data_IF_630901050586
#
_entry.id   IF_630901050586
#
_cell.length_a   1.000
_cell.length_b   1.000
_cell.length_c   1.000
_cell.angle_alpha   90.00
_cell.angle_beta   90.00
_cell.angle_gamma   90.00
#
_symmetry.space_group_name_H-M   'P 1'
#
loop_
_entity.id
_entity.type
_entity.pdbx_description
1 polymer ?
#
# COMPACT_ATOMS: atom_id res chain seq x y z
N UNK A 1 4.55 49.10 20.15
CA UNK A 1 3.74 48.14 20.02
C UNK A 1 4.28 46.97 18.99
N UNK A 2 4.80 46.22 19.33
CA UNK A 2 5.25 45.63 17.90
C UNK A 2 3.89 44.32 17.29
N UNK A 3 3.64 44.98 16.10
CA UNK A 3 2.42 43.76 15.52
C UNK A 3 3.01 42.78 15.77
N UNK A 4 2.77 41.35 15.92
CA UNK A 4 2.76 40.02 15.73
C UNK A 4 1.88 39.49 14.42
N UNK A 5 2.90 39.81 13.39
CA UNK A 5 2.22 39.05 12.06
C UNK A 5 1.69 37.71 12.67
N UNK A 6 0.55 37.24 12.38
CA UNK A 6 -0.03 36.23 12.76
C UNK A 6 0.21 35.14 11.17
N UNK A 7 1.55 34.85 11.23
CA UNK A 7 2.00 33.98 9.73
C UNK A 7 0.12 32.65 9.88
N UNK A 8 -0.50 32.88 8.92
CA UNK A 8 -1.72 32.03 9.17
C UNK A 8 -0.90 30.57 8.44
N UNK A 9 -1.02 29.81 9.39
CA UNK A 9 -0.78 28.60 8.87
C UNK A 9 -0.99 27.89 7.59
N UNK A 10 -0.32 27.42 6.94
CA UNK A 10 -0.50 26.77 5.43
C UNK A 10 -1.81 25.67 5.76
N UNK A 11 -2.95 25.80 5.45
CA UNK A 11 -3.84 24.29 4.99
C UNK A 11 -4.80 23.91 4.06
N UNK A 12 -4.63 22.57 3.69
CA UNK A 12 -4.97 22.46 2.43
C UNK A 12 -6.40 21.07 2.65
N UNK A 13 -7.38 21.08 1.71
CA UNK A 13 -8.18 19.87 2.11
C UNK A 13 -7.63 18.95 1.94
N UNK A 14 -7.99 17.59 2.13
CA UNK A 14 -8.21 16.28 1.45
C UNK A 14 -8.34 15.88 0.45
N UNK A 15 -8.33 15.42 -0.69
CA UNK A 15 -8.81 14.78 -1.76
C UNK A 15 -9.87 13.48 -1.04
N UNK A 16 -10.29 13.14 -1.78
CA UNK A 16 -11.56 12.01 -2.16
C UNK A 16 -11.01 10.70 -1.30
N UNK A 17 -9.69 10.28 -1.68
CA UNK A 17 -9.41 8.88 -1.10
C UNK A 17 -8.89 9.31 0.58
N UNK A 18 -7.92 10.27 0.52
CA UNK A 18 -7.94 11.06 1.80
C UNK A 18 -8.85 10.98 2.71
N UNK A 19 -10.26 11.45 2.45
CA UNK A 19 -11.61 11.48 3.27
C UNK A 19 -11.82 9.96 3.37
N UNK A 20 -12.15 9.26 3.06
CA UNK A 20 -12.52 7.75 3.08
C UNK A 20 -11.13 7.10 4.02
N UNK A 21 -9.89 7.38 3.41
CA UNK A 21 -9.17 7.05 4.83
C UNK A 21 -9.25 7.48 6.12
N UNK A 22 -9.42 8.27 6.18
CA UNK A 22 -8.83 9.06 7.43
C UNK A 22 -10.60 8.57 8.10
N UNK A 23 -11.65 8.65 7.71
CA UNK A 23 -13.17 8.49 8.01
C UNK A 23 -13.36 6.65 8.49
N UNK A 24 -12.84 5.88 7.75
CA UNK A 24 -12.55 4.47 7.79
C UNK A 24 -10.78 3.99 8.88
N UNK A 25 -10.37 5.06 9.38
CA UNK A 25 -9.49 4.71 10.12
C UNK A 25 -10.00 4.61 11.47
N UNK A 26 -9.69 3.54 12.72
CA UNK A 26 -9.78 3.71 13.99
C UNK A 26 -9.08 2.80 14.86
N UNK A 27 -9.42 2.47 16.17
CA UNK A 27 -8.25 1.21 16.79
C UNK A 27 -7.50 0.16 16.36
N UNK A 28 -9.06 -0.41 15.67
CA UNK A 28 -8.72 -1.71 15.33
C UNK A 28 -8.29 -1.64 13.58
N UNK A 29 -8.40 -1.19 12.64
CA UNK A 29 -8.07 -0.34 11.66
C UNK A 29 -7.03 0.75 11.37
N UNK A 30 -5.91 1.15 10.83
CA UNK A 30 -4.65 2.16 10.76
C UNK A 30 -4.66 2.62 9.50
N UNK A 31 -5.13 1.69 8.35
CA UNK A 31 -4.89 2.09 7.12
C UNK A 31 -3.34 2.71 7.17
N UNK A 32 -2.20 2.06 7.71
CA UNK A 32 -1.08 2.19 7.72
C UNK A 32 -0.22 1.34 6.66
N UNK A 33 0.33 1.97 5.77
CA UNK A 33 1.13 0.63 5.03
C UNK A 33 2.56 0.69 5.45
N UNK A 34 3.55 -0.05 4.83
CA UNK A 34 4.90 0.37 5.35
C UNK A 34 5.92 -0.14 3.54
N UNK A 35 7.05 0.99 3.46
CA UNK A 35 7.81 0.67 2.60
C UNK A 35 9.17 0.28 3.35
N UNK A 36 9.53 -0.25 2.73
CA UNK A 36 11.23 -0.57 3.54
C UNK A 36 12.45 -0.64 2.49
N UNK A 37 13.59 -0.21 2.19
CA UNK A 37 14.40 -0.47 1.77
C UNK A 37 15.80 -1.17 2.43
N UNK A 38 16.65 -1.96 1.91
CA UNK A 38 17.60 -2.59 2.68
C UNK A 38 18.58 -1.85 1.92
N UNK A 39 19.89 -1.61 2.77
CA UNK A 39 20.80 -0.94 2.58
C UNK A 39 22.09 -1.94 2.77
N UNK A 40 23.18 -2.20 2.13
CA UNK A 40 23.93 -3.09 2.64
C UNK A 40 24.93 -2.70 4.01
N UNK A 41 24.83 -1.39 4.74
CA UNK A 41 25.60 -1.41 5.58
C UNK A 41 24.61 -0.78 6.83
N UNK A 42 25.00 -0.92 7.96
CA UNK A 42 24.26 -0.53 8.85
C UNK A 42 23.75 0.76 9.30
N UNK A 43 22.78 1.40 9.32
CA UNK A 43 22.01 2.51 9.43
C UNK A 43 22.42 3.36 10.18
N UNK A 44 22.82 4.67 10.61
CA UNK A 44 23.67 5.73 10.97
C UNK A 44 22.00 6.43 11.33
N UNK A 45 21.73 6.45 12.74
CA UNK A 45 20.59 7.37 13.06
C UNK A 45 20.89 8.75 12.87
N UNK A 46 21.88 9.87 13.09
CA UNK A 46 22.02 11.26 13.26
C UNK A 46 22.21 11.53 11.64
N UNK A 47 22.65 10.67 11.12
CA UNK A 47 22.58 11.00 9.58
C UNK A 47 20.91 10.75 8.90
N UNK A 48 20.32 9.37 9.38
CA UNK A 48 19.09 9.49 9.13
C UNK A 48 18.44 10.56 9.58
N UNK A 49 18.39 11.14 10.62
CA UNK A 49 17.11 11.84 10.83
C UNK A 49 17.64 13.34 10.29
N UNK A 50 19.20 13.39 10.17
CA UNK A 50 19.31 14.97 8.89
C UNK A 50 18.53 14.74 7.24
N UNK A 51 18.96 13.49 7.12
CA UNK A 51 18.26 12.91 5.59
C UNK A 51 16.71 13.13 5.35
N UNK A 52 15.92 13.02 6.48
CA UNK A 52 14.20 12.92 6.69
C UNK A 52 14.03 14.38 6.85
N UNK A 53 15.10 15.34 7.14
CA UNK A 53 14.74 16.74 7.57
C UNK A 53 14.67 17.24 6.13
N UNK A 54 15.80 16.80 6.05
CA UNK A 54 16.40 17.58 4.23
C UNK A 54 15.03 16.82 2.83
N UNK A 55 14.56 15.46 2.81
CA UNK A 55 13.51 14.78 2.13
C UNK A 55 12.19 15.93 2.48
N UNK A 56 12.02 16.08 3.82
CA UNK A 56 10.68 16.75 4.03
C UNK A 56 10.39 18.66 3.64
N UNK A 57 11.73 19.13 3.54
CA UNK A 57 12.16 20.65 2.89
C UNK A 57 11.62 20.39 1.49
N UNK A 58 12.02 19.20 0.28
CA UNK A 58 11.86 19.27 -0.39
C UNK A 58 10.27 18.40 -0.93
N UNK A 59 9.63 17.50 -0.44
CA UNK A 59 8.73 17.00 -0.49
C UNK A 59 7.26 18.10 0.52
N UNK A 60 7.56 19.41 0.58
CA UNK A 60 6.82 20.36 1.75
C UNK A 60 5.25 19.49 1.91
N UNK A 61 4.44 18.40 0.84
CA UNK A 61 3.41 18.22 1.17
C UNK A 61 3.12 17.06 1.80
N UNK A 62 4.23 16.71 2.31
CA UNK A 62 3.99 15.97 3.51
C UNK A 62 4.41 16.79 5.02
N UNK A 63 4.87 18.02 5.15
CA UNK A 63 4.72 18.50 6.20
C UNK A 63 4.02 18.64 6.77
N UNK A 64 3.01 17.91 7.15
CA UNK A 64 1.69 18.58 7.53
C UNK A 64 1.15 17.22 8.90
N UNK A 65 0.12 17.69 9.40
CA UNK A 65 -0.97 17.22 10.31
C UNK A 65 -1.64 17.05 10.31
N UNK A 66 -2.73 15.91 10.67
CA UNK A 66 -4.30 15.71 10.59
C UNK A 66 -5.01 16.88 11.71
N UNK A 67 -5.96 17.55 11.16
CA UNK A 67 -7.06 18.28 12.43
C UNK A 67 -8.56 18.00 11.96
N UNK A 68 -9.22 18.22 12.90
CA UNK A 68 -10.67 18.22 12.81
C UNK A 68 -11.29 19.08 12.46
N UNK A 69 -11.91 19.64 11.43
CA UNK A 69 -13.04 20.73 11.31
C UNK A 69 -14.39 20.12 11.46
N UNK A 70 -15.06 21.42 11.59
CA UNK A 70 -17.11 20.81 11.62
C UNK A 70 -17.15 19.80 11.34
N UNK A 71 -16.47 19.47 9.55
CA UNK A 71 -17.39 18.63 8.63
C UNK A 71 -16.63 17.46 7.69
N UNK A 72 -15.11 18.22 7.70
CA UNK A 72 -14.35 17.17 7.51
C UNK A 72 -12.70 17.15 7.70
N UNK A 73 -11.93 16.83 8.22
CA UNK A 73 -10.43 16.59 8.20
C UNK A 73 -9.79 17.44 7.53
N UNK A 74 -8.82 18.12 7.60
CA UNK A 74 -7.97 19.09 6.82
C UNK A 74 -6.39 18.89 7.24
N UNK A 75 -5.47 19.37 6.30
CA UNK A 75 -4.12 19.12 6.51
C UNK A 75 -3.71 20.53 6.97
N UNK A 76 -2.93 20.62 8.16
CA UNK A 76 -2.20 21.93 9.05
C UNK A 76 -0.95 21.62 8.31
N UNK A 77 -0.11 22.74 8.17
CA UNK A 77 1.49 22.83 8.12
C UNK A 77 1.81 21.97 9.74
N UNK A 78 2.62 21.14 9.62
CA UNK A 78 3.37 21.02 11.18
C UNK A 78 4.56 22.07 10.60
N UNK A 79 5.42 22.58 12.09
CA UNK A 79 5.93 23.21 12.15
C UNK A 79 7.39 22.43 12.87
N UNK A 80 6.91 21.30 13.44
CA UNK A 80 7.74 20.34 14.03
C UNK A 80 9.07 19.65 13.17
N UNK A 81 10.01 18.82 13.57
CA UNK A 81 10.82 18.39 12.81
C UNK A 81 9.92 16.74 13.07
N UNK A 82 10.50 15.81 11.55
CA UNK A 82 9.93 14.52 12.11
C UNK A 82 11.50 14.27 12.79
N UNK A 83 10.54 12.70 13.63
CA UNK A 83 11.45 12.29 14.81
C UNK A 83 11.70 10.42 13.80
N UNK A 84 13.05 10.26 13.65
CA UNK A 84 13.64 9.37 13.43
C UNK A 84 13.82 8.39 14.91
N UNK A 85 13.27 7.05 14.70
CA UNK A 85 13.78 5.90 16.09
C UNK A 85 14.03 4.96 15.39
N UNK A 86 14.79 3.86 16.41
CA UNK A 86 15.09 2.67 16.13
C UNK A 86 13.89 1.74 16.48
N UNK A 87 13.30 0.61 15.57
CA UNK A 87 12.44 0.14 15.26
C UNK A 87 12.21 -0.72 16.54
N UNK A 88 11.60 -1.21 17.76
CA UNK A 88 11.65 -1.63 18.66
C UNK A 88 10.12 -2.34 19.12
N UNK A 89 8.97 -2.26 18.22
CA UNK A 89 8.03 -2.94 17.85
C UNK A 89 7.45 -3.28 16.82
N UNK A 90 6.44 -4.26 16.57
CA UNK A 90 5.67 -4.70 15.63
C UNK A 90 5.15 -2.98 14.60
N UNK A 91 5.21 -3.91 13.14
CA UNK A 91 4.27 -2.10 12.38
C UNK A 91 3.33 -1.82 12.53
N UNK A 92 2.31 -1.00 12.22
CA UNK A 92 1.42 -0.16 11.72
C UNK A 92 0.69 -0.03 12.81
N UNK A 93 1.12 0.52 14.27
CA UNK A 93 1.16 1.33 15.13
C UNK A 93 0.25 2.51 14.93
N UNK A 94 -0.20 3.75 15.81
CA UNK A 94 -0.53 4.75 15.81
C UNK A 94 0.47 5.40 15.27
N UNK A 95 0.48 6.05 14.31
CA UNK A 95 2.02 7.39 13.84
C UNK A 95 1.72 8.56 14.10
N UNK A 96 0.63 9.10 13.91
CA UNK A 96 0.16 10.78 14.00
C UNK A 96 -0.16 10.79 15.30
N UNK A 97 0.91 10.76 16.28
CA UNK A 97 0.48 11.09 17.81
C UNK A 97 1.69 11.76 18.28
N UNK A 98 1.70 12.47 19.92
CA UNK A 98 2.89 13.54 20.05
C UNK A 98 4.85 13.01 19.90
N UNK A 99 4.58 11.30 20.02
CA UNK A 99 5.94 10.89 19.83
C UNK A 99 6.46 11.13 18.53
N UNK A 100 5.78 11.20 17.88
CA UNK A 100 6.29 11.35 16.01
C UNK A 100 5.47 12.76 15.85
N UNK A 101 5.69 13.83 16.61
CA UNK A 101 5.30 14.97 16.32
C UNK A 101 4.17 15.57 15.35
N UNK A 102 2.87 14.45 15.42
CA UNK A 102 1.88 14.55 14.76
C UNK A 102 1.63 14.11 13.38
N UNK A 103 2.80 13.61 12.89
CA UNK A 103 3.45 13.28 11.49
C UNK A 103 2.15 12.02 10.71
N UNK A 104 2.01 12.32 9.16
CA UNK A 104 1.33 11.55 8.70
C UNK A 104 1.70 10.20 8.39
N UNK A 105 3.30 10.54 8.77
CA UNK A 105 4.07 9.04 7.90
C UNK A 105 5.63 9.12 9.31
N UNK A 106 6.30 7.87 9.63
CA UNK A 106 7.02 7.48 11.07
C UNK A 106 8.24 6.89 10.15
N UNK A 107 9.08 7.32 10.25
CA UNK A 107 10.55 6.91 9.74
C UNK A 107 11.16 6.02 10.78
N UNK A 108 11.73 4.81 10.77
CA UNK A 108 12.41 3.62 11.86
C UNK A 108 13.74 3.57 11.04
N UNK A 109 14.47 2.62 11.89
CA UNK A 109 15.40 1.77 11.25
C UNK A 109 15.89 0.72 12.08
N UNK A 110 15.91 0.01 11.52
CA UNK A 110 16.92 -1.75 12.32
C UNK A 110 17.49 -2.36 11.54
N UNK A 111 19.16 -2.47 12.30
CA UNK A 111 20.17 -2.84 11.50
C UNK A 111 20.14 -1.61 10.37
N UNK A 112 20.15 -2.51 9.07
CA UNK A 112 20.47 -2.24 7.60
C UNK A 112 19.07 -1.71 6.86
N UNK A 113 18.14 -1.82 7.94
CA UNK A 113 16.65 -1.33 6.66
C UNK A 113 16.17 -0.25 7.18
N UNK A 114 16.02 0.54 6.21
CA UNK A 114 15.46 1.83 6.67
C UNK A 114 13.64 1.41 6.52
N UNK A 115 12.70 1.92 7.24
CA UNK A 115 11.25 1.88 7.33
C UNK A 115 10.55 3.12 6.85
N UNK A 116 9.69 3.12 6.61
CA UNK A 116 8.78 4.72 6.03
C UNK A 116 7.66 3.97 6.21
N UNK A 117 6.79 4.19 7.49
CA UNK A 117 4.96 4.05 7.62
C UNK A 117 4.45 5.04 7.08
N UNK A 118 3.33 4.94 6.17
CA UNK A 118 2.31 5.99 5.71
C UNK A 118 1.25 5.95 6.05
N UNK A 119 0.38 6.74 6.56
CA UNK A 119 -0.87 6.85 6.96
C UNK A 119 -1.85 6.77 5.54
N UNK A 120 -2.32 6.29 4.39
CA UNK A 120 -2.70 6.30 3.63
C UNK A 120 -3.46 7.54 2.91
N UNK A 121 -3.99 8.41 4.10
CA UNK A 121 -4.36 9.70 3.50
C UNK A 121 -3.73 10.66 2.98
N UNK A 122 -2.04 10.61 3.66
CA UNK A 122 -1.35 11.25 2.97
C UNK A 122 -0.98 11.28 1.67
N UNK A 123 -1.01 10.07 1.38
CA UNK A 123 -0.20 9.21 -0.36
C UNK A 123 -0.48 8.13 -0.14
N UNK A 124 -0.32 7.64 -2.08
CA UNK A 124 -0.25 6.20 -2.22
C UNK A 124 0.95 5.90 -2.14
N UNK A 125 1.45 4.13 -3.00
CA UNK A 125 2.62 3.64 -2.10
C UNK A 125 3.75 4.48 -3.45
N UNK A 126 3.35 5.28 -4.75
CA UNK A 126 4.17 5.65 -5.48
C UNK A 126 4.81 6.71 -4.81
N UNK A 127 3.65 7.87 -4.19
CA UNK A 127 4.18 8.70 -3.70
C UNK A 127 5.06 8.88 -2.61
N UNK A 128 4.92 7.42 -1.83
CA UNK A 128 5.61 6.96 -0.79
C UNK A 128 7.15 7.05 -1.18
N UNK A 129 6.91 6.01 -1.91
CA UNK A 129 8.43 5.28 -2.89
C UNK A 129 9.32 6.73 -2.86
N UNK A 130 8.89 7.37 -4.54
CA UNK A 130 9.35 8.54 -4.09
C UNK A 130 10.03 9.39 -3.14
N UNK A 131 9.42 9.86 -1.92
CA UNK A 131 9.95 10.36 -0.81
C UNK A 131 10.97 9.25 0.30
N UNK A 132 10.59 8.11 0.32
CA UNK A 132 11.64 7.27 0.62
C UNK A 132 13.00 7.22 -0.07
N UNK A 133 13.00 6.98 -1.23
CA UNK A 133 14.41 7.29 -2.17
C UNK A 133 15.18 8.55 -1.67
N UNK A 134 14.18 10.03 -1.68
CA UNK A 134 15.02 11.16 -1.66
C UNK A 134 15.19 11.15 -0.30
N UNK A 135 14.69 9.75 1.47
CA UNK A 135 15.43 10.23 2.53
C UNK A 135 16.88 9.42 1.88
N UNK A 136 16.87 8.09 1.34
CA UNK A 136 17.72 7.42 1.07
C UNK A 136 19.18 8.06 0.58
N UNK A 137 19.06 9.02 -0.68
CA UNK A 137 19.66 9.73 -1.28
C UNK A 137 20.29 10.80 -0.87
N UNK A 138 19.92 11.20 0.46
CA UNK A 138 20.15 12.38 1.35
C UNK A 138 20.92 11.58 2.45
N UNK A 139 20.87 10.84 2.56
CA UNK A 139 21.32 9.63 3.61
C UNK A 139 22.65 9.41 2.99
N UNK A 140 22.31 9.06 2.12
CA UNK A 140 23.88 7.83 1.18
C UNK A 140 24.69 9.12 0.38
N UNK A 141 24.52 10.39 0.20
CA UNK A 141 25.14 11.63 0.12
C UNK A 141 26.36 11.91 1.21
N UNK A 142 25.27 11.92 2.14
CA UNK A 142 25.90 12.21 3.70
C UNK A 142 27.03 11.04 3.96
N UNK A 143 26.18 10.36 3.81
CA UNK A 143 27.91 9.02 4.14
C UNK A 143 28.71 8.56 3.61
N UNK A 144 28.71 9.06 2.19
CA UNK A 144 29.56 8.58 1.18
C UNK A 144 29.91 10.07 0.36
N UNK A 145 30.68 11.13 1.01
CA UNK A 145 30.40 12.25 0.42
C UNK A 145 31.71 12.18 -0.85
N UNK A 146 32.46 11.40 -0.77
CA UNK A 146 33.45 11.29 -2.10
C UNK A 146 33.60 10.45 -3.33
N UNK A 147 32.00 9.57 -2.86
CA UNK A 147 31.60 8.97 -3.65
C UNK A 147 30.57 9.23 -4.65
N UNK A 148 29.14 9.61 -3.72
CA UNK A 148 28.44 10.08 -4.06
C UNK A 148 28.40 11.58 -4.30
N UNK A 149 28.06 12.46 -5.71
CA UNK A 149 27.68 13.75 -5.63
C UNK A 149 26.84 14.18 -5.11
N UNK A 150 26.99 15.23 -4.18
CA UNK A 150 25.65 15.57 -3.70
C UNK A 150 24.14 16.54 -4.89
N UNK A 151 23.45 15.63 -4.82
CA UNK A 151 22.41 15.96 -5.98
C UNK A 151 22.02 17.33 -5.51
N UNK A 152 21.55 18.63 -7.03
CA UNK A 152 21.42 19.29 -6.68
C UNK A 152 19.98 19.45 -6.44
N UNK A 153 19.38 20.53 -5.40
CA UNK A 153 18.08 20.99 -4.41
C UNK A 153 16.83 21.57 -5.29
N UNK A 154 16.59 20.41 -6.15
CA UNK A 154 15.11 21.14 -6.93
C UNK A 154 14.20 20.79 -6.01
N UNK A 155 14.01 21.99 -5.48
CA UNK A 155 12.08 21.92 -4.88
C UNK A 155 11.11 21.61 -5.52
N UNK A 156 10.06 20.62 -5.24
CA UNK A 156 8.87 20.24 -6.16
C UNK A 156 7.73 21.34 -6.16
N UNK A 157 6.99 21.63 -6.81
CA UNK A 157 5.94 22.59 -6.65
C UNK A 157 4.64 22.38 -5.93
N UNK A 158 4.80 22.60 -4.67
CA UNK A 158 3.71 22.18 -3.88
C UNK A 158 2.09 22.18 -4.54
N UNK A 159 1.86 22.74 -5.69
CA UNK A 159 0.47 23.02 -6.40
C UNK A 159 0.62 21.90 -7.46
N UNK A 160 1.45 21.74 -7.60
CA UNK A 160 1.83 20.27 -8.39
C UNK A 160 1.29 18.73 -7.78
N UNK A 161 2.07 18.87 -6.60
CA UNK A 161 2.52 18.06 -5.45
C UNK A 161 1.14 17.55 -4.88
N UNK A 162 0.23 18.61 -4.73
CA UNK A 162 -1.23 18.50 -3.98
C UNK A 162 -2.06 18.43 -4.78
N UNK A 163 -2.07 18.46 -6.48
CA UNK A 163 -3.12 18.15 -7.26
C UNK A 163 -4.20 17.33 -7.00
N UNK A 164 -5.48 17.60 -7.00
CA UNK A 164 -6.79 16.81 -7.01
C UNK A 164 -6.78 16.08 -8.23
N UNK A 165 -6.14 15.04 -8.95
CA UNK A 165 -6.69 14.40 -10.01
C UNK A 165 -7.34 13.56 -10.13
N UNK A 166 -8.27 13.67 -8.84
CA UNK A 166 -9.44 12.79 -9.31
C UNK A 166 -10.44 14.13 -9.68
N UNK A 167 -10.12 15.03 -9.49
CA UNK A 167 -11.25 16.65 -10.31
C UNK A 167 -11.11 17.25 -11.27
N UNK A 168 -10.10 16.70 -11.61
CA UNK A 168 -9.49 16.86 -13.03
C UNK A 168 -9.40 16.00 -13.60
N UNK A 169 -9.66 14.55 -13.41
CA UNK A 169 -10.34 13.10 -14.12
C UNK A 169 -11.40 13.02 -14.27
N UNK A 170 -12.55 14.26 -13.83
CA UNK A 170 -13.76 13.59 -13.81
C UNK A 170 -14.74 13.72 -15.24
N UNK A 171 -15.13 12.30 -15.58
CA UNK A 171 -16.07 12.31 -16.40
C UNK A 171 -17.66 11.73 -15.97
N UNK A 172 -18.55 12.68 -16.30
CA UNK A 172 -19.69 12.99 -16.61
C UNK A 172 -20.40 11.73 -16.17
N UNK A 173 -19.56 10.49 -16.86
CA UNK A 173 -19.93 9.30 -17.61
C UNK A 173 -21.04 8.35 -16.40
N UNK A 174 -21.97 7.77 -16.15
CA UNK A 174 -22.29 7.05 -15.26
C UNK A 174 -22.42 5.32 -15.54
N UNK A 175 -21.61 4.72 -15.60
CA UNK A 175 -21.35 2.69 -16.04
C UNK A 175 -22.08 2.60 -14.59
N UNK A 176 -22.92 1.43 -14.92
CA UNK A 176 -23.69 1.16 -14.07
C UNK A 176 -22.60 -0.44 -13.59
N UNK A 177 -22.36 -0.20 -12.38
CA UNK A 177 -22.06 -1.57 -11.54
C UNK A 177 -22.80 -2.37 -10.76
N UNK A 178 -22.52 -3.62 -11.16
CA UNK A 178 -23.07 -4.96 -10.73
C UNK A 178 -22.11 -4.39 -9.24
N UNK A 179 -23.54 -5.02 -8.14
CA UNK A 179 -23.43 -5.14 -6.95
C UNK A 179 -22.53 -6.11 -6.57
N UNK A 180 -21.22 -6.01 -5.85
CA UNK A 180 -20.24 -6.97 -5.59
C UNK A 180 -20.60 -7.49 -4.17
N UNK A 181 -20.53 -9.18 -4.73
CA UNK A 181 -20.87 -10.08 -3.84
C UNK A 181 -19.84 -10.36 -2.55
N UNK A 182 -20.46 -10.23 -1.01
CA UNK A 182 -19.26 -10.72 -0.12
C UNK A 182 -18.54 -11.82 -0.31
N UNK A 183 -17.60 -11.60 0.15
CA UNK A 183 -16.26 -12.53 -0.15
C UNK A 183 -16.24 -14.00 0.77
N UNK A 184 -15.40 -14.53 0.56
CA UNK A 184 -14.92 -15.31 1.78
C UNK A 184 -13.82 -15.14 2.22
N UNK A 185 -14.10 -15.08 3.79
CA UNK A 185 -13.38 -15.23 4.59
C UNK A 185 -12.22 -16.15 5.16
N UNK A 186 -10.79 -15.72 5.00
CA UNK A 186 -10.46 -16.49 5.81
C UNK A 186 -10.24 -17.02 7.17
N UNK A 187 -10.32 -18.49 7.41
CA UNK A 187 -10.77 -18.94 8.78
C UNK A 187 -8.95 -19.19 8.94
N UNK A 188 -8.81 -19.32 10.16
CA UNK A 188 -7.73 -19.74 11.34
C UNK A 188 -7.34 -19.20 12.63
N UNK A 189 -6.51 -19.91 13.58
CA UNK A 189 -6.24 -19.07 14.80
C UNK A 189 -5.53 -17.66 14.10
N UNK A 190 -5.92 -16.73 15.23
CA UNK A 190 -5.08 -15.42 15.00
C UNK A 190 -4.53 -15.32 15.85
N UNK A 191 -3.19 -14.45 15.62
CA UNK A 191 -2.32 -14.02 16.14
C UNK A 191 -2.74 -13.06 17.74
N UNK A 192 -1.85 -12.28 18.23
CA UNK A 192 -1.90 -11.73 19.43
C UNK A 192 -2.45 -10.00 18.93
N UNK A 193 -3.44 -9.13 19.43
CA UNK A 193 -3.25 -8.07 19.30
C UNK A 193 -2.69 -7.78 18.69
N UNK A 194 -1.91 -7.13 17.46
CA UNK A 194 -1.02 -6.07 17.46
C UNK A 194 0.28 -6.98 17.13
N UNK A 195 0.24 -8.28 17.07
CA UNK A 195 1.29 -9.31 16.23
C UNK A 195 1.15 -9.11 14.76
N UNK A 196 1.93 -9.44 13.58
CA UNK A 196 2.05 -9.55 12.71
C UNK A 196 2.88 -10.45 11.56
N UNK A 197 2.72 -11.54 11.29
CA UNK A 197 3.26 -12.44 10.61
C UNK A 197 3.61 -11.94 9.34
N UNK A 198 5.25 -11.68 8.75
CA UNK A 198 5.85 -11.82 7.81
C UNK A 198 6.63 -12.42 6.63
N UNK A 199 6.24 -12.50 5.64
CA UNK A 199 6.82 -13.28 4.91
C UNK A 199 7.14 -12.79 3.73
N UNK A 200 8.66 -12.32 3.21
CA UNK A 200 9.15 -11.87 2.03
C UNK A 200 9.31 -12.96 1.48
N UNK A 201 9.15 -13.30 0.62
CA UNK A 201 9.43 -14.18 -0.68
C UNK A 201 10.00 -13.17 -2.05
N UNK A 202 11.24 -13.58 -2.51
CA UNK A 202 12.16 -12.16 -2.72
C UNK A 202 12.28 -13.58 -4.19
N UNK A 203 11.60 -13.32 -4.93
CA UNK A 203 11.80 -14.08 -6.28
C UNK A 203 12.31 -13.86 -7.77
N UNK A 204 13.04 -14.23 -8.32
CA UNK A 204 13.90 -13.89 -9.27
C UNK A 204 12.88 -13.15 -10.67
N UNK A 205 13.03 -12.25 -10.96
CA UNK A 205 11.75 -11.18 -11.63
C UNK A 205 11.73 -11.91 -13.14
N UNK A 206 12.87 -12.11 -13.81
CA UNK A 206 12.55 -12.70 -15.70
C UNK A 206 12.54 -14.37 -14.98
N UNK A 207 12.43 -15.24 -14.48
CA UNK A 207 11.97 -16.53 -14.41
C UNK A 207 10.26 -16.23 -14.25
N UNK A 208 10.09 -15.52 -13.13
CA UNK A 208 8.57 -15.17 -13.12
C UNK A 208 8.07 -14.73 -14.27
N UNK A 209 8.27 -13.67 -15.07
CA UNK A 209 7.91 -13.23 -16.09
C UNK A 209 8.07 -14.05 -17.56
N UNK A 210 9.04 -15.07 -17.73
CA UNK A 210 9.35 -16.04 -18.88
C UNK A 210 8.31 -16.89 -18.77
N UNK A 211 7.96 -17.51 -16.91
CA UNK A 211 7.07 -18.76 -17.23
C UNK A 211 5.39 -17.82 -16.89
N UNK A 212 5.21 -16.81 -16.73
CA UNK A 212 4.06 -16.24 -16.64
C UNK A 212 3.80 -15.91 -18.70
N UNK A 213 4.29 -15.71 -19.57
CA UNK A 213 4.16 -15.44 -20.28
C UNK A 213 4.29 -17.04 -21.58
N UNK A 214 4.68 -17.76 -21.02
CA UNK A 214 4.97 -19.18 -21.73
C UNK A 214 3.56 -19.76 -21.48
N UNK A 215 2.85 -19.68 -20.43
CA UNK A 215 1.57 -19.95 -20.43
C UNK A 215 0.41 -18.90 -20.36
N UNK A 216 0.64 -17.79 -21.25
CA UNK A 216 0.32 -16.79 -22.01
C UNK A 216 -0.74 -15.71 -20.94
N UNK A 217 -0.04 -15.27 -20.07
CA UNK A 217 -0.51 -14.66 -19.13
C UNK A 217 0.21 -13.18 -18.69
N UNK A 218 -0.16 -11.82 -18.28
CA UNK A 218 0.38 -10.97 -17.83
C UNK A 218 1.07 -11.57 -16.14
N UNK A 219 2.04 -10.85 -15.50
CA UNK A 219 2.64 -11.12 -14.56
C UNK A 219 1.51 -10.79 -13.37
N UNK A 220 0.99 -9.66 -13.06
CA UNK A 220 -0.68 -9.57 -12.55
C UNK A 220 -1.04 -10.94 -12.29
N UNK A 221 -1.79 -11.79 -13.52
CA UNK A 221 -2.77 -12.38 -13.77
C UNK A 221 -2.06 -13.78 -12.70
N UNK A 222 -0.62 -14.01 -13.34
CA UNK A 222 -0.24 -15.14 -12.62
C UNK A 222 0.00 -14.86 -11.38
N UNK A 223 0.75 -14.10 -10.61
CA UNK A 223 0.64 -13.95 -9.12
C UNK A 223 -0.94 -14.23 -8.62
N UNK A 224 -1.99 -13.12 -9.26
CA UNK A 224 -3.28 -13.32 -8.72
C UNK A 224 -3.65 -14.68 -8.29
N UNK A 225 -3.00 -15.32 -9.57
CA UNK A 225 -3.51 -16.96 -9.69
C UNK A 225 -2.92 -17.81 -8.63
N UNK A 226 -1.42 -17.44 -8.28
CA UNK A 226 -0.77 -18.06 -6.85
C UNK A 226 -1.53 -17.92 -5.84
N UNK A 227 -1.62 -16.73 -5.73
CA UNK A 227 -2.42 -16.27 -4.68
C UNK A 227 -3.77 -16.74 -4.23
N UNK A 228 -4.58 -16.62 -5.20
CA UNK A 228 -6.23 -17.05 -5.15
C UNK A 228 -6.00 -18.96 -4.59
N UNK A 229 -5.05 -19.90 -5.43
CA UNK A 229 -5.04 -20.98 -5.72
C UNK A 229 -4.77 -21.25 -4.35
N UNK A 230 -3.54 -20.90 -3.50
CA UNK A 230 -2.49 -21.10 -2.33
C UNK A 230 -4.39 -20.90 -1.18
N UNK A 231 -4.46 -19.58 -1.36
CA UNK A 231 -5.95 -20.08 -0.29
C UNK A 231 -7.01 -20.71 -0.91
N UNK A 232 -7.22 -20.75 -2.00
CA UNK A 232 -8.13 -22.59 -2.62
C UNK A 232 -8.04 -23.34 -1.41
N UNK A 233 -6.26 -24.20 -2.08
CA UNK A 233 -6.28 -25.61 -1.55
C UNK A 233 -5.94 -24.99 -0.15
N UNK A 234 -5.39 -24.34 0.83
CA UNK A 234 -5.23 -24.58 2.22
C UNK A 234 -6.06 -23.30 3.04
N UNK A 235 -7.13 -22.93 2.63
CA UNK A 235 -8.23 -22.61 3.36
C UNK A 235 -9.45 -22.35 2.87
N UNK A 236 -9.62 -22.36 1.38
CA UNK A 236 -11.15 -22.31 1.22
C UNK A 236 -12.36 -23.56 0.82
N UNK A 237 -11.43 -24.81 0.32
CA UNK A 237 -11.35 -26.28 0.47
C UNK A 237 -11.65 -26.72 2.02
N UNK A 238 -10.49 -26.46 2.51
CA UNK A 238 -10.97 -27.10 3.98
C UNK A 238 -12.03 -26.44 5.00
N UNK A 239 -12.47 -25.61 4.77
CA UNK A 239 -13.48 -24.86 5.30
C UNK A 239 -14.69 -24.55 4.33
N UNK A 240 -14.53 -25.65 3.90
CA UNK A 240 -16.11 -25.69 2.70
C UNK A 240 -16.75 -24.13 2.55
N UNK A 241 -15.57 -23.59 1.77
CA UNK A 241 -15.86 -22.20 1.12
C UNK A 241 -17.15 -21.74 0.28
N UNK A 242 -18.02 -21.33 0.63
CA UNK A 242 -19.46 -20.46 -0.23
C UNK A 242 -19.22 -19.33 -1.15
N UNK A 243 -18.73 -18.37 -0.36
CA UNK A 243 -18.30 -17.08 -1.26
C UNK A 243 -17.46 -17.13 -2.38
N UNK A 244 -17.47 -16.18 -3.06
CA UNK A 244 -16.23 -16.16 -3.63
C UNK A 244 -14.91 -15.78 -3.56
N UNK A 245 -13.63 -16.31 -3.80
CA UNK A 245 -12.89 -15.56 -2.91
C UNK A 245 -12.47 -14.11 -4.28
N UNK A 246 -12.41 -13.09 -3.48
CA UNK A 246 -12.44 -11.61 -4.24
C UNK A 246 -11.22 -11.44 -4.07
N UNK A 247 -10.07 -10.90 -4.72
CA UNK A 247 -8.98 -10.11 -4.69
C UNK A 247 -9.28 -8.92 -5.04
N UNK A 248 -8.72 -7.92 -4.27
CA UNK A 248 -8.34 -6.75 -4.43
C UNK A 248 -7.38 -5.88 -5.02
N UNK A 249 -7.21 -5.57 -5.89
CA UNK A 249 -5.85 -5.21 -6.98
C UNK A 249 -5.69 -3.82 -7.53
N UNK A 250 -5.59 -2.97 -6.95
CA UNK A 250 -5.21 -1.54 -7.41
C UNK A 250 -4.83 -1.17 -8.64
N UNK A 251 -5.16 -0.22 -9.18
CA UNK A 251 -4.78 0.55 -10.69
C UNK A 251 -4.18 1.53 -10.41
N UNK A 252 -2.73 1.49 -10.80
CA UNK A 252 -2.15 3.43 -10.52
C UNK A 252 -2.54 3.67 -12.07
N UNK A 253 -3.76 5.05 -11.77
CA UNK A 253 -4.34 5.73 -12.57
C UNK A 253 -3.19 6.97 -13.57
N UNK A 254 -2.09 6.89 -13.05
CA UNK A 254 -0.94 7.97 -13.47
C UNK A 254 -0.61 7.31 -14.79
N UNK A 255 -0.86 5.86 -14.74
CA UNK A 255 -0.70 5.16 -16.12
C UNK A 255 -1.02 5.57 -17.32
N UNK A 256 -2.71 6.14 -16.92
CA UNK A 256 -3.43 6.58 -17.94
C UNK A 256 -3.92 7.87 -18.08
N UNK A 257 -3.65 8.86 -17.54
CA UNK A 257 -3.88 10.61 -16.77
C UNK A 257 -2.99 10.87 -16.23
N UNK A 258 -1.87 11.61 -16.98
CA UNK A 258 -0.77 12.43 -16.59
C UNK A 258 -1.21 13.41 -15.65
N UNK A 259 -0.44 13.49 -14.90
CA UNK A 259 -0.17 14.01 -13.30
C UNK A 259 0.51 13.82 -12.93
N UNK A 260 1.24 15.03 -11.84
CA UNK A 260 2.57 15.37 -11.10
C UNK A 260 2.11 15.00 -9.59
N UNK A 261 0.66 14.85 -9.15
CA UNK A 261 0.70 14.50 -8.19
C UNK A 261 1.58 13.67 -7.21
N UNK A 262 1.88 13.75 -6.30
CA UNK A 262 2.48 12.49 -4.72
C UNK A 262 0.87 12.71 -3.96
N UNK A 263 0.07 12.93 -4.39
CA UNK A 263 -1.33 12.51 -3.65
C UNK A 263 -1.98 11.05 -3.95
N UNK A 264 -2.98 10.92 -3.38
CA UNK A 264 -3.71 9.55 -4.33
C UNK A 264 -4.29 9.64 -5.07
N UNK A 265 -3.77 8.95 -6.34
CA UNK A 265 -4.17 8.65 -7.24
C UNK A 265 -4.43 7.08 -8.07
N UNK A 266 -5.51 5.96 -7.42
CA UNK A 266 -5.24 5.11 -7.92
C UNK A 266 -7.27 4.73 -8.04
N UNK A 267 -7.39 3.56 -8.83
CA UNK A 267 -8.48 3.02 -8.42
C UNK A 267 -8.20 1.68 -8.15
N UNK A 268 -9.39 0.66 -8.19
CA UNK A 268 -9.47 -0.83 -7.87
C UNK A 268 -10.36 -1.45 -8.56
N UNK A 269 -9.47 -2.68 -9.27
CA UNK A 269 -10.50 -4.01 -9.76
C UNK A 269 -10.26 -4.76 -8.98
N UNK A 270 -11.87 -5.64 -8.58
CA UNK A 270 -11.97 -6.87 -7.75
C UNK A 270 -12.15 -7.84 -8.74
N UNK A 271 -11.07 -8.75 -8.61
CA UNK A 271 -10.98 -9.90 -9.33
C UNK A 271 -11.79 -10.87 -8.26
N UNK A 272 -13.08 -11.64 -8.55
CA UNK A 272 -13.31 -12.52 -8.19
C UNK A 272 -13.72 -13.98 -8.61
N UNK A 273 -13.03 -14.96 -7.87
CA UNK A 273 -13.53 -16.53 -8.50
C UNK A 273 -14.56 -16.76 -7.49
N UNK A 274 -15.28 -17.36 -8.30
CA UNK A 274 -16.33 -17.98 -8.19
C UNK A 274 -16.03 -19.52 -8.21
N UNK A 275 -15.87 -19.97 -7.17
CA UNK A 275 -15.71 -21.57 -7.51
C UNK A 275 -17.06 -22.68 -6.80
N UNK A 276 -17.81 -23.27 -7.67
CA UNK A 276 -18.69 -24.32 -7.28
C UNK A 276 -18.38 -25.07 -6.02
N UNK A 277 -19.78 -25.40 -5.48
CA UNK A 277 -19.32 -26.58 -4.27
C UNK A 277 -19.17 -27.72 -5.27
N UNK A 278 -18.36 -28.72 -4.61
CA UNK A 278 -18.08 -30.29 -5.16
C UNK A 278 -17.09 -30.51 -6.07
N UNK A 279 -17.15 -29.35 -6.97
CA UNK A 279 -15.54 -29.31 -7.92
C UNK A 279 -14.86 -29.06 -6.98
N UNK A 280 -13.26 -29.54 -7.41
CA UNK A 280 -12.10 -29.71 -7.25
C UNK A 280 -11.66 -28.76 -8.70
N UNK A 281 -10.93 -27.90 -8.12
CA UNK A 281 -10.38 -26.86 -9.44
C UNK A 281 -8.56 -27.08 -9.18
N UNK A 282 -8.07 -27.17 -10.33
CA UNK A 282 -6.47 -26.99 -10.22
C UNK A 282 -5.77 -25.49 -10.67
N UNK A 283 -4.76 -25.60 -10.86
CA UNK A 283 -4.18 -24.26 -10.67
C UNK A 283 -4.50 -23.67 -11.77
N UNK A 284 -4.79 -24.40 -13.34
CA UNK A 284 -4.81 -23.64 -14.22
C UNK A 284 -6.53 -23.42 -14.70
N UNK A 285 -7.10 -24.22 -14.60
CA UNK A 285 -8.47 -23.74 -13.88
C UNK A 285 -8.67 -22.10 -12.78
N UNK A 286 -8.23 -22.26 -12.02
CA UNK A 286 -8.03 -20.78 -11.58
C UNK A 286 -7.16 -19.98 -12.44
N UNK A 287 -6.41 -19.98 -13.16
CA UNK A 287 -5.75 -18.90 -13.76
C UNK A 287 -6.38 -18.70 -14.80
N UNK A 288 -7.51 -19.67 -15.58
CA UNK A 288 -8.36 -19.46 -16.70
C UNK A 288 -9.76 -18.38 -15.67
N UNK A 289 -10.15 -18.15 -14.42
CA UNK A 289 -11.22 -17.40 -14.29
C UNK A 289 -10.56 -16.31 -14.31
N UNK A 290 -9.20 -16.49 -13.48
CA UNK A 290 -8.70 -14.82 -13.49
C UNK A 290 -8.20 -14.01 -14.11
N UNK A 291 -7.75 -15.06 -15.58
CA UNK A 291 -7.93 -14.11 -16.69
C UNK A 291 -9.14 -13.55 -17.10
N UNK A 292 -10.13 -14.32 -17.36
CA UNK A 292 -11.69 -13.62 -18.02
C UNK A 292 -11.98 -12.80 -16.85
N UNK A 293 -11.08 -12.47 -15.60
CA UNK A 293 -11.66 -11.32 -14.34
C UNK A 293 -11.49 -9.88 -15.07
N UNK A 294 -9.81 -10.51 -15.42
CA UNK A 294 -8.83 -9.35 -15.81
C UNK A 294 -9.16 -8.53 -16.92
N UNK A 295 -9.61 -9.51 -18.26
CA UNK A 295 -10.49 -9.01 -19.25
C UNK A 295 -11.51 -8.45 -19.17
N UNK A 296 -12.81 -8.97 -18.14
CA UNK A 296 -13.98 -8.17 -17.99
C UNK A 296 -13.35 -7.09 -17.58
N UNK A 297 -12.55 -6.01 -16.86
CA UNK A 297 -12.32 -5.37 -15.72
C UNK A 297 -11.49 -4.09 -15.92
N UNK A 298 -10.02 -4.48 -16.99
CA UNK A 298 -9.33 -3.95 -17.45
C UNK A 298 -9.75 -2.89 -18.84
N UNK A 299 -10.95 -2.48 -18.59
CA UNK A 299 -11.51 -1.04 -19.98
C UNK A 299 -11.10 -0.68 -19.13
N UNK A 300 -10.67 0.52 -19.96
CA UNK A 300 -10.62 1.77 -19.69
C UNK A 300 -11.55 2.63 -19.39
N UNK A 301 -12.82 2.74 -19.83
CA UNK A 301 -13.82 3.13 -19.35
C UNK A 301 -14.81 2.68 -18.00
N UNK A 302 -14.38 1.52 -17.69
CA UNK A 302 -14.55 0.83 -16.62
C UNK A 302 -13.82 1.41 -15.22
N UNK A 303 -12.52 1.91 -15.67
CA UNK A 303 -11.50 2.15 -14.68
C UNK A 303 -11.95 3.68 -14.55
N UNK A 304 -12.18 4.56 -15.63
CA UNK A 304 -12.74 6.04 -15.43
C UNK A 304 -14.05 5.94 -14.69
N UNK A 305 -15.14 4.89 -15.15
CA UNK A 305 -16.37 5.43 -13.98
C UNK A 305 -16.22 4.48 -12.75
N UNK A 306 -15.34 4.20 -12.12
CA UNK A 306 -14.86 4.21 -10.81
C UNK A 306 -14.52 5.27 -9.70
N UNK A 307 -13.35 6.15 -10.99
CA UNK A 307 -13.19 7.49 -10.57
C UNK A 307 -14.36 8.26 -10.07
N UNK A 308 -15.07 8.53 -11.20
CA UNK A 308 -16.63 9.31 -11.16
C UNK A 308 -17.36 8.72 -10.08
N UNK A 309 -17.48 7.26 -9.71
CA UNK A 309 -18.10 7.31 -8.69
C UNK A 309 -18.15 7.54 -6.91
N UNK A 310 -16.61 7.27 -7.44
CA UNK A 310 -15.74 7.53 -5.49
C UNK A 310 -15.74 8.86 -5.40
N UNK A 311 -15.37 9.75 -6.36
CA UNK A 311 -15.50 11.10 -6.48
C UNK A 311 -16.92 11.91 -6.38
N UNK A 312 -17.74 11.15 -7.21
CA UNK A 312 -19.31 11.93 -6.69
C UNK A 312 -19.56 11.37 -5.23
N UNK A 313 -19.79 10.32 -4.88
CA UNK A 313 -19.74 10.06 -3.03
C UNK A 313 -19.56 11.54 -2.12
N UNK A 314 -18.08 11.99 -2.13
CA UNK A 314 -17.74 12.79 -1.55
C UNK A 314 -18.36 14.39 -2.06
N UNK A 315 -18.39 14.19 -3.19
CA UNK A 315 -18.93 15.89 -3.74
C UNK A 315 -20.63 16.06 -3.71
N UNK A 316 -21.27 15.10 -2.95
CA UNK A 316 -22.95 15.36 -2.88
C UNK A 316 -22.99 15.92 -1.53
N UNK A 317 -23.78 16.93 -2.05
CA UNK A 317 -24.00 18.62 -1.12
C UNK A 317 -24.53 18.29 0.42
N UNK A 318 -25.74 16.82 0.44
CA UNK A 318 -26.17 16.57 1.79
C UNK A 318 -25.04 15.73 2.73
N UNK A 319 -24.06 15.05 1.72
CA UNK A 319 -22.80 14.41 2.53
C UNK A 319 -21.78 15.76 3.13
N UNK A 320 -21.71 16.54 2.49
CA UNK A 320 -21.08 17.80 2.87
C UNK A 320 -21.03 18.44 4.11
N UNK A 321 -22.95 18.87 4.16
CA UNK A 321 -22.91 19.36 5.11
C UNK A 321 -23.30 18.97 6.71
N UNK A 322 -23.64 17.20 6.57
CA UNK A 322 -23.77 16.25 7.49
C UNK A 322 -22.54 17.03 8.60
N UNK A 323 -22.20 17.26 9.89
CA UNK A 323 -21.13 17.09 11.03
C UNK A 323 -20.27 15.86 11.00
N UNK A 324 -18.85 16.05 11.06
CA UNK A 324 -17.85 15.20 10.91
C UNK A 324 -18.11 14.22 12.00
N UNK A 325 -18.72 13.99 13.20
CA UNK A 325 -19.35 12.98 14.04
C UNK A 325 -20.26 12.03 13.60
N UNK A 326 -20.85 12.46 13.22
CA UNK A 326 -22.04 11.84 12.49
C UNK A 326 -21.61 11.02 11.18
N UNK A 327 -20.76 11.47 10.17
CA UNK A 327 -20.30 10.96 9.37
C UNK A 327 -19.41 9.75 9.66
N UNK A 328 -18.23 9.79 10.89
CA UNK A 328 -17.87 8.84 11.34
C UNK A 328 -18.44 7.19 11.81
N UNK A 329 -19.70 7.85 12.87
CA UNK A 329 -20.27 6.79 12.99
C UNK A 329 -21.46 6.46 11.75
N UNK A 330 -22.01 6.90 10.36
CA UNK A 330 -21.96 5.93 9.73
C UNK A 330 -20.76 5.86 8.54
N UNK A 331 -19.83 6.32 8.94
CA UNK A 331 -19.22 6.05 8.01
C UNK A 331 -18.29 3.91 8.18
N UNK A 332 -18.07 4.35 9.17
CA UNK A 332 -17.85 2.90 10.58
C UNK A 332 -18.87 1.89 10.32
N UNK A 333 -20.42 2.39 10.17
CA UNK A 333 -21.05 1.02 9.73
C UNK A 333 -21.08 0.42 8.24
N UNK A 334 -20.80 1.44 7.47
CA UNK A 334 -20.79 1.28 5.85
C UNK A 334 -19.39 0.57 5.38
N UNK A 335 -18.33 0.79 6.50
CA UNK A 335 -16.69 0.34 6.15
C UNK A 335 -17.10 -1.07 6.35
N UNK A 336 -17.89 -1.75 7.50
CA UNK A 336 -17.57 -3.00 7.99
C UNK A 336 -18.65 -4.17 6.81
N UNK A 337 -19.62 -3.37 5.72
CA UNK A 337 -20.15 -3.92 5.11
C UNK A 337 -19.09 -3.93 3.97
N UNK A 338 -17.86 -2.46 3.14
CA UNK A 338 -17.24 -2.52 2.08
C UNK A 338 -16.48 -3.63 2.39
N UNK A 339 -15.88 -3.77 3.77
CA UNK A 339 -14.30 -4.76 4.19
C UNK A 339 -14.92 -6.00 3.95
N UNK A 340 -16.23 -6.43 4.02
CA UNK A 340 -16.49 -8.09 3.79
C UNK A 340 -16.95 -8.62 2.29
N UNK A 341 -16.05 -7.09 1.76
CA UNK A 341 -16.63 -7.76 -0.18
C UNK A 341 -15.09 -8.26 -0.72
N UNK A 342 -13.80 -8.11 0.14
CA UNK A 342 -12.61 -8.73 -0.18
C UNK A 342 -12.34 -9.84 0.87
N UNK A 343 -11.37 -10.77 0.19
CA UNK A 343 -10.52 -12.03 1.12
C UNK A 343 -9.01 -11.65 1.09
N UNK A 344 -8.65 -10.52 0.25
CA UNK A 344 -7.31 -10.33 0.33
C UNK A 344 -7.27 -8.89 -0.20
N UNK A 345 -5.93 -8.05 -0.60
CA UNK A 345 -5.45 -7.41 -1.00
C UNK A 345 -4.15 -7.42 -1.72
N UNK A 346 -4.23 -7.20 -3.23
CA UNK A 346 -2.93 -7.71 -3.90
C UNK A 346 -2.26 -6.15 -4.27
N UNK A 347 -1.61 -5.71 -3.41
CA UNK A 347 -0.97 -4.24 -4.19
C UNK A 347 -0.14 -4.15 -4.83
N UNK A 348 0.34 -4.18 -6.05
CA UNK A 348 1.80 -3.79 -6.71
C UNK A 348 1.78 -2.67 -7.00
N UNK A 349 3.64 -1.80 -5.96
CA UNK A 349 3.81 -0.77 -6.38
C UNK A 349 4.45 -0.48 -7.75
N UNK A 350 4.61 -1.85 -8.45
CA UNK A 350 5.68 -1.64 -9.50
C UNK A 350 6.95 -1.47 -9.24
N UNK A 351 7.96 -1.65 -10.49
CA UNK A 351 9.77 -1.08 -10.38
C UNK A 351 9.71 -0.25 -9.67
N UNK A 352 10.11 0.13 -8.77
CA UNK A 352 11.15 0.91 -8.30
C UNK A 352 12.85 1.38 -8.65
N UNK A 353 12.65 2.48 -9.28
CA UNK A 353 13.76 3.02 -9.83
C UNK A 353 14.71 3.72 -8.79
N UNK A 354 16.12 3.51 -9.15
CA UNK A 354 17.01 4.19 -8.25
C UNK A 354 18.21 4.65 -9.01
N UNK A 355 19.07 6.25 -8.88
CA UNK A 355 19.44 6.65 -9.60
C UNK A 355 20.65 5.83 -9.25
N UNK A 356 21.58 5.42 -10.80
CA UNK A 356 22.87 4.63 -10.97
C UNK A 356 23.80 4.86 -10.04
N UNK A 357 24.42 5.98 -9.04
CA UNK A 357 25.20 6.39 -8.09
C UNK A 357 24.59 5.72 -7.05
N UNK A 358 23.27 5.25 -6.17
CA UNK A 358 23.14 5.32 -5.30
C UNK A 358 22.83 3.56 -5.42
N UNK A 359 22.49 3.02 -6.22
CA UNK A 359 22.38 1.39 -6.83
C UNK A 359 23.72 0.45 -6.27
N UNK A 360 24.59 0.72 -6.04
CA UNK A 360 25.66 0.16 -5.47
C UNK A 360 25.08 0.10 -3.88
N UNK A 361 24.42 1.06 -3.23
CA UNK A 361 24.47 0.72 -1.97
C UNK A 361 23.19 0.69 -1.36
N UNK A 362 21.88 -0.09 -2.35
CA UNK A 362 20.79 -0.48 -2.05
C UNK A 362 21.00 -2.31 -2.05
N UNK A 363 20.31 -2.99 -1.56
CA UNK A 363 19.81 -4.29 -1.44
C UNK A 363 18.51 -4.63 -2.12
N UNK A 364 17.58 -3.77 -1.78
CA UNK A 364 16.28 -3.87 -1.96
C UNK A 364 14.92 -3.13 -1.23
N UNK A 365 13.97 -3.87 -1.32
CA UNK A 365 12.46 -3.01 -1.34
C UNK A 365 11.64 -3.80 -0.93
N UNK A 366 10.64 -3.71 -0.01
CA UNK A 366 9.89 -4.36 0.99
C UNK A 366 8.52 -3.67 0.74
N UNK A 367 7.47 -3.89 0.54
CA UNK A 367 5.97 -3.12 1.05
C UNK A 367 4.90 -4.18 1.66
N UNK A 368 4.69 -3.78 3.04
CA UNK A 368 4.04 -4.62 3.56
C UNK A 368 2.75 -3.80 3.96
N UNK A 369 1.49 -4.45 3.71
CA UNK A 369 0.24 -3.91 4.34
C UNK A 369 -0.37 -4.22 5.46
N UNK A 370 -0.87 -3.40 6.03
CA UNK A 370 -1.58 -3.43 7.30
C UNK A 370 -2.76 -4.70 7.17
N UNK A 371 -2.73 -6.03 7.51
CA UNK A 371 -3.76 -6.87 7.54
C UNK A 371 -4.81 -6.34 8.99
N UNK A 372 -6.18 -7.01 8.99
CA UNK A 372 -6.94 -6.45 9.43
C UNK A 372 -8.11 -7.99 9.60
N UNK A 373 -8.98 -7.89 10.31
CA UNK A 373 -10.04 -8.92 11.09
C UNK A 373 -11.05 -9.65 9.50
N UNK A 374 -11.07 -8.49 8.61
CA UNK A 374 -11.51 -8.80 7.35
C UNK A 374 -10.51 -9.62 6.27
N UNK A 375 -9.99 -8.78 6.47
CA UNK A 375 -8.95 -9.35 5.22
C UNK A 375 -7.72 -9.93 5.95
N UNK A 376 -7.88 -11.06 6.48
CA UNK A 376 -6.65 -11.31 7.55
C UNK A 376 -5.08 -11.60 6.98
N UNK A 377 -4.89 -11.46 5.42
CA UNK A 377 -3.87 -11.78 5.19
C UNK A 377 -3.88 -11.05 3.62
N UNK A 378 -2.37 -10.01 3.37
CA UNK A 378 -2.57 -9.09 2.64
C UNK A 378 -1.05 -9.15 1.88
N UNK A 379 -1.00 -9.37 0.58
CA UNK A 379 0.18 -8.98 -0.18
C UNK A 379 0.59 -7.66 -1.42
N UNK A 380 1.72 -7.54 -0.23
CA UNK A 380 2.29 -5.79 -0.95
C UNK A 380 3.61 -6.39 -1.85
N UNK A 381 3.52 -6.14 -3.21
CA UNK A 381 4.65 -6.77 -3.87
C UNK A 381 5.36 -5.20 -4.68
N UNK A 382 6.56 -5.27 -4.90
CA UNK A 382 7.51 -4.27 -5.29
C UNK A 382 8.92 -5.08 -6.41
N UNK A 383 9.05 -4.19 -7.28
CA UNK A 383 10.19 -4.95 -8.00
C UNK A 383 11.36 -3.80 -7.96
N UNK A 384 12.53 -4.66 -7.76
CA UNK A 384 13.88 -3.96 -7.67
C UNK A 384 14.84 -4.52 -8.30
N UNK A 385 15.70 -4.29 -9.47
CA UNK A 385 16.55 -4.43 -10.15
C UNK A 385 15.96 -6.04 -10.73
N UNK A 386 16.44 -7.42 -10.33
CA UNK A 386 16.37 -8.79 -11.10
C UNK A 386 15.50 -9.38 -10.13
N UNK A 387 15.10 -8.62 -9.22
CA UNK A 387 13.84 -9.29 -8.28
C UNK A 387 12.60 -8.69 -8.36
N UNK A 388 11.21 -9.28 -7.69
CA UNK A 388 10.32 -9.23 -7.74
C UNK A 388 9.87 -9.88 -5.99
N UNK A 389 9.37 -9.25 -5.28
CA UNK A 389 9.70 -9.12 -3.91
C UNK A 389 8.21 -9.45 -3.70
N UNK A 390 7.16 -10.63 -3.35
CA UNK A 390 5.83 -10.10 -2.54
C UNK A 390 5.85 -10.72 -1.01
N UNK A 391 5.44 -10.07 -0.30
CA UNK A 391 5.42 -9.74 1.06
C UNK A 391 3.85 -10.52 1.27
N UNK A 392 3.45 -11.03 2.22
CA UNK A 392 2.50 -11.43 2.74
C UNK A 392 2.51 -11.18 4.05
N UNK A 393 1.30 -10.31 4.99
CA UNK A 393 1.44 -9.83 6.05
C UNK A 393 0.00 -10.39 6.95
N UNK A 394 0.42 -11.04 7.78
CA UNK A 394 -1.11 -12.06 8.42
C UNK A 394 -1.28 -11.58 9.51
N UNK A 395 -2.47 -11.86 10.49
CA UNK A 395 -2.77 -12.33 11.71
C UNK A 395 -3.02 -13.54 12.03
N UNK A 396 -3.00 -14.50 11.12
CA UNK A 396 -3.27 -15.97 11.20
C UNK A 396 -2.05 -16.52 11.91
N UNK A 397 -1.91 -17.55 12.85
CA UNK A 397 -1.23 -18.25 13.31
C UNK A 397 -0.52 -18.95 12.54
N UNK A 398 -0.75 -19.97 11.63
CA UNK A 398 -0.41 -20.98 10.33
C UNK A 398 0.24 -20.07 9.20
N UNK A 399 0.86 -20.23 8.67
CA UNK A 399 1.83 -19.87 7.67
C UNK A 399 0.96 -20.59 5.73
N UNK A 400 0.40 -21.11 6.16
CA UNK A 400 -0.33 -22.02 5.11
C UNK A 400 -0.40 -21.88 3.79
N UNK A 401 -1.29 -20.37 3.59
CA UNK A 401 -1.04 -19.94 2.77
C UNK A 401 0.57 -19.53 1.93
N UNK A 402 1.33 -19.08 2.28
CA UNK A 402 2.17 -18.59 2.14
C UNK A 402 3.55 -19.48 1.89
N UNK A 403 3.08 -20.63 2.44
CA UNK A 403 4.01 -21.82 1.99
C UNK A 403 3.58 -22.52 0.92
N UNK A 404 2.13 -22.58 1.12
CA UNK A 404 1.40 -23.45 -0.72
C UNK A 404 1.69 -22.49 -1.96
N UNK A 405 1.93 -20.77 -1.90
CA UNK A 405 2.79 -19.62 -2.54
C UNK A 405 4.27 -20.66 -3.15
N UNK A 406 4.81 -20.71 -2.42
CA UNK A 406 6.51 -20.64 -1.96
C UNK A 406 6.25 -22.33 -3.02
N UNK A 407 5.76 -23.22 -2.04
CA UNK A 407 5.69 -24.66 -3.33
C UNK A 407 5.43 -24.32 -4.48
N UNK A 408 3.75 -23.89 -4.76
CA UNK A 408 3.51 -23.34 -6.30
C UNK A 408 4.98 -22.80 -7.36
N UNK A 409 6.14 -21.79 -6.11
CA UNK A 409 6.86 -21.64 -7.49
C UNK A 409 8.22 -22.49 -7.63
N UNK A 410 8.15 -22.74 -6.63
CA UNK A 410 9.37 -24.46 -6.72
C UNK A 410 8.85 -25.21 -7.85
N UNK A 411 7.32 -25.82 -7.43
CA UNK A 411 7.06 -26.84 -8.67
C UNK A 411 7.69 -26.38 -10.30
N UNK A 412 7.31 -25.09 -10.72
CA UNK A 412 7.41 -24.37 -11.61
C UNK A 412 8.87 -24.26 -11.50
N UNK A 413 9.86 -24.78 -11.19
CA UNK A 413 11.68 -24.31 -11.30
C UNK A 413 11.40 -22.64 -11.10
N UNK A 414 10.72 -21.68 -10.68
CA UNK A 414 10.49 -20.81 -9.97
C UNK A 414 11.86 -20.53 -9.01
N UNK A 415 12.66 -19.32 -8.90
CA UNK A 415 13.90 -19.20 -7.25
C UNK A 415 12.92 -18.30 -6.61
N UNK A 416 12.97 -19.03 -5.60
CA UNK A 416 12.88 -18.28 -4.66
C UNK A 416 13.01 -18.20 -3.07
N UNK A 417 13.75 -16.68 -2.06
CA UNK A 417 14.24 -16.85 -1.62
C UNK A 417 13.49 -16.55 -0.09
N UNK A 418 13.75 -16.90 0.66
CA UNK A 418 12.47 -16.12 2.21
C UNK A 418 13.02 -15.58 2.72
N UNK A 419 12.85 -14.93 3.62
CA UNK A 419 12.90 -14.18 4.56
C UNK A 419 11.47 -13.21 5.65
N UNK A 420 11.38 -13.72 6.84
CA UNK A 420 10.41 -13.33 7.52
C UNK A 420 10.44 -13.21 8.90
N UNK A 421 9.98 -13.00 9.91
CA UNK A 421 9.84 -12.46 11.35
C UNK A 421 9.79 -13.55 11.90
N UNK A 422 9.80 -13.76 13.51
CA UNK A 422 10.15 -14.80 14.65
C UNK A 422 8.27 -15.40 14.32
N UNK A 423 7.32 -14.63 14.03
CA UNK A 423 6.26 -15.36 14.22
C UNK A 423 5.88 -16.28 12.41
N UNK A 424 6.56 -16.21 12.10
CA UNK A 424 6.81 -17.27 10.83
C UNK A 424 7.58 -18.32 10.55
N UNK A 425 7.04 -19.56 10.68
CA UNK A 425 8.20 -20.46 10.50
C UNK A 425 8.46 -20.51 8.75
N UNK A 426 10.39 -20.27 8.72
CA UNK A 426 10.85 -19.89 7.19
C UNK A 426 12.03 -21.04 6.93
N UNK A 427 11.84 -21.85 8.06
CA UNK A 427 12.75 -23.43 8.15
C UNK A 427 11.49 -23.88 6.80
N UNK A 428 12.71 -24.66 5.88
CA UNK A 428 12.74 -25.03 4.66
C UNK A 428 12.69 -24.49 3.45
#
# INVERSE_FOLDING_TARGET
MKKKIIKRAYWRKLDDQAKVFTLASNKKYSSIYRLSVLLKENIDKELLQKATELAISKYRAYKVKLKSGLFWYYFEENELLPVVSEEVDYPFKKINDKANNEYLFKVTYFHKKINLEVFHALTDGNGAILFLNEIVYRYLEMKYPNEIPEHKKEFRRMSEDTEDAYKKSYVKKRVKTKKIKKAYMLQGEELDKGEYGITHNIINLKELKEYARSVGCSLSEYLVALIAYSIYETNYRIYNGKRPINISVPINLKKYIKTETISNFFSYMQVSIALKEKKVYTFDDVLILVKKEFEKKLILDKILSTITKDAGSTNNIFVRIVPLVLKKLAFRIGSMQVKRKFTTSFSNVGIVSVEDEYKPYVDGYFVILSPDWAEKIKCGIVSYENDIVVTFSTILKDNLVENKFKELLKERNISVRIEGNDLVDVSN
#
